data_IF_111437020448
#
_entry.id   IF_111437020448
#
_cell.length_a   1.000
_cell.length_b   1.000
_cell.length_c   1.000
_cell.angle_alpha   90.00
_cell.angle_beta   90.00
_cell.angle_gamma   90.00
#
_symmetry.space_group_name_H-M   'P 1'
#
loop_
_entity.id
_entity.type
_entity.pdbx_description
1 polymer ?
#
# COMPACT_ATOMS: atom_id res chain seq x y z
N UNK A 1 5.74 4.26 30.96
CA UNK A 1 5.51 3.61 29.16
C UNK A 1 5.97 4.58 28.26
N UNK A 2 6.94 4.31 27.23
CA UNK A 2 7.88 4.67 26.71
C UNK A 2 7.14 5.15 25.46
N UNK A 3 5.94 6.47 25.08
CA UNK A 3 5.43 6.22 23.84
C UNK A 3 6.70 6.69 23.02
N UNK A 4 7.09 5.93 22.33
CA UNK A 4 8.11 6.20 20.91
C UNK A 4 7.43 6.39 19.70
N UNK A 5 7.26 7.62 19.71
CA UNK A 5 6.48 8.06 18.64
C UNK A 5 6.82 7.75 17.45
N UNK A 6 6.19 6.84 16.35
CA UNK A 6 6.69 6.15 15.35
C UNK A 6 7.02 6.94 14.59
N UNK A 7 8.36 7.13 14.26
CA UNK A 7 9.09 7.42 13.21
C UNK A 7 8.42 7.57 11.95
N UNK A 8 7.70 8.83 11.48
CA UNK A 8 7.56 8.78 10.23
C UNK A 8 7.44 8.56 8.95
N UNK A 9 7.23 7.59 8.11
CA UNK A 9 8.08 7.06 7.01
C UNK A 9 8.09 8.70 6.40
N UNK A 10 9.31 8.49 5.62
CA UNK A 10 9.92 9.93 4.69
C UNK A 10 8.79 9.53 3.60
N UNK A 11 8.68 8.64 3.43
CA UNK A 11 7.87 7.81 1.72
C UNK A 11 5.94 8.41 2.16
N UNK A 12 5.25 8.73 3.36
CA UNK A 12 4.37 9.40 3.66
C UNK A 12 4.15 10.47 3.86
N UNK A 13 5.34 11.42 3.49
CA UNK A 13 5.42 13.00 3.62
C UNK A 13 4.51 13.25 2.76
N UNK A 14 4.05 12.68 1.16
CA UNK A 14 3.39 13.21 0.32
C UNK A 14 1.91 13.33 0.24
N UNK A 15 1.32 12.98 0.98
CA UNK A 15 -0.28 12.84 2.10
C UNK A 15 -0.24 14.23 2.75
N UNK A 16 0.25 14.74 3.11
CA UNK A 16 0.09 16.34 3.32
C UNK A 16 -0.28 16.68 2.08
N UNK A 17 -0.07 16.91 1.35
CA UNK A 17 -0.60 17.48 -0.21
C UNK A 17 -1.80 16.83 -1.01
N UNK A 18 -2.56 15.90 -0.23
CA UNK A 18 -4.08 15.18 -0.15
C UNK A 18 -4.89 16.31 -0.39
N UNK A 19 -5.45 16.64 -1.99
CA UNK A 19 -6.46 17.45 -2.33
C UNK A 19 -7.33 17.03 -0.88
N UNK A 20 -9.30 17.93 -1.13
CA UNK A 20 -10.32 17.34 -0.56
C UNK A 20 -10.93 16.07 -1.40
N UNK A 21 -10.82 14.80 -1.35
CA UNK A 21 -11.62 14.21 -2.06
C UNK A 21 -12.35 13.16 -1.23
N UNK A 22 -12.91 12.55 -1.99
CA UNK A 22 -13.76 11.48 -1.29
C UNK A 22 -13.32 10.28 -1.23
N UNK A 23 -13.04 9.63 0.27
CA UNK A 23 -12.50 8.61 0.24
C UNK A 23 -13.90 7.47 0.17
N UNK A 24 -14.79 7.78 0.24
CA UNK A 24 -16.49 7.24 -0.36
C UNK A 24 -17.04 8.35 -0.82
N UNK A 25 -17.66 8.31 -1.64
CA UNK A 25 -18.64 9.16 -2.65
C UNK A 25 -20.44 9.34 -1.51
N UNK A 26 -20.83 10.59 -1.68
CA UNK A 26 -21.56 10.71 -0.82
C UNK A 26 -23.09 9.84 -1.82
N UNK A 27 -23.59 9.14 -0.80
CA UNK A 27 -24.68 7.88 -0.94
C UNK A 27 -24.25 6.83 -1.52
N UNK A 28 -23.23 6.44 -1.52
CA UNK A 28 -22.77 5.40 -2.36
C UNK A 28 -21.98 4.49 -1.19
N UNK A 29 -22.13 3.04 -1.15
CA UNK A 29 -21.53 2.39 -0.71
C UNK A 29 -19.62 2.41 -1.00
N UNK A 30 -18.86 2.43 0.39
CA UNK A 30 -17.74 2.25 0.19
C UNK A 30 -16.94 1.22 -1.05
N UNK A 31 -16.27 1.68 -1.96
CA UNK A 31 -15.30 0.67 -2.59
C UNK A 31 -13.79 1.61 -2.72
N UNK A 32 -13.00 0.79 -2.42
CA UNK A 32 -11.66 0.95 -2.99
C UNK A 32 -11.30 1.37 -4.31
N UNK A 33 -12.09 0.52 -5.32
CA UNK A 33 -11.89 1.03 -6.49
C UNK A 33 -12.52 2.47 -6.99
N UNK A 34 -13.82 3.08 -5.97
CA UNK A 34 -14.17 4.38 -5.99
C UNK A 34 -13.49 5.66 -5.23
N UNK A 35 -12.75 5.03 -4.28
CA UNK A 35 -11.98 5.78 -3.44
C UNK A 35 -11.61 6.83 -4.22
N UNK A 36 -11.45 8.69 -4.54
CA UNK A 36 -10.56 9.28 -5.12
C UNK A 36 -9.54 9.32 -4.26
N UNK A 37 -10.26 9.46 -2.92
CA UNK A 37 -8.35 9.30 -1.89
C UNK A 37 -7.79 8.49 -1.95
N UNK A 38 -7.98 6.81 -2.10
CA UNK A 38 -6.63 5.74 -2.66
C UNK A 38 -6.31 6.00 -4.06
N UNK A 39 -6.97 6.48 -4.93
CA UNK A 39 -6.57 6.73 -6.55
C UNK A 39 -5.25 7.55 -6.54
N UNK A 40 -5.41 8.41 -5.93
CA UNK A 40 -4.76 9.86 -5.50
C UNK A 40 -3.21 9.21 -4.99
N UNK A 41 -3.34 8.02 -3.90
CA UNK A 41 -2.53 8.17 -3.19
C UNK A 41 -1.99 6.89 -3.75
N UNK A 42 -2.22 6.25 -4.82
CA UNK A 42 -1.33 4.92 -5.46
C UNK A 42 -1.34 5.48 -6.77
N UNK A 43 -1.23 6.69 -7.28
CA UNK A 43 -0.45 7.17 -8.46
C UNK A 43 0.90 7.90 -7.84
N UNK A 44 0.57 8.23 -6.76
CA UNK A 44 2.27 8.76 -6.12
C UNK A 44 3.12 7.43 -5.84
N UNK A 45 4.78 7.70 -6.51
CA UNK A 45 5.43 6.58 -6.34
C UNK A 45 5.79 6.41 -4.50
N UNK A 46 6.03 7.51 -3.99
CA UNK A 46 6.69 7.45 -3.12
C UNK A 46 5.53 6.39 -1.80
N UNK A 47 4.44 6.20 -1.98
CA UNK A 47 3.34 5.49 -1.98
C UNK A 47 3.29 4.27 -2.30
N UNK A 48 3.61 3.91 -3.60
CA UNK A 48 3.97 2.66 -3.81
C UNK A 48 5.04 2.10 -3.01
N UNK A 49 6.06 2.37 -3.51
CA UNK A 49 7.33 2.05 -2.85
C UNK A 49 7.20 1.40 -0.86
N UNK A 50 6.19 2.56 -0.24
CA UNK A 50 5.91 2.86 0.78
C UNK A 50 4.94 0.84 1.10
N UNK A 51 4.40 1.00 0.33
CA UNK A 51 3.42 -0.47 0.22
C UNK A 51 3.96 -1.53 0.07
N UNK A 52 4.73 -1.44 -0.80
CA UNK A 52 5.74 -2.62 -1.58
C UNK A 52 6.68 -3.35 -0.41
N UNK A 53 7.05 -2.29 0.24
CA UNK A 53 7.80 -2.41 1.92
C UNK A 53 6.98 -2.75 2.73
N UNK A 54 6.00 -2.50 2.94
CA UNK A 54 4.73 -3.28 3.92
C UNK A 54 4.74 -4.71 3.38
N UNK A 55 4.60 -4.77 2.41
CA UNK A 55 4.58 -6.27 1.79
C UNK A 55 5.83 -7.56 1.90
N UNK A 56 6.62 -6.80 1.54
CA UNK A 56 8.36 -7.58 1.54
C UNK A 56 8.38 -8.11 3.10
N UNK A 57 7.63 -7.08 3.65
CA UNK A 57 8.22 -7.25 5.33
C UNK A 57 7.31 -8.00 6.14
N UNK A 58 6.05 -8.73 5.22
CA UNK A 58 5.06 -9.02 6.01
C UNK A 58 5.52 -10.37 6.33
N UNK A 59 6.05 -11.31 5.58
CA UNK A 59 6.49 -12.55 5.77
C UNK A 59 5.21 -13.14 4.43
N UNK A 60 4.17 -12.65 3.48
CA UNK A 60 3.37 -13.45 2.80
C UNK A 60 3.96 -13.33 1.89
N UNK A 61 5.12 -12.84 1.00
CA UNK A 61 5.40 -13.05 -0.40
C UNK A 61 7.03 -13.19 0.04
N UNK A 62 7.90 -13.90 -0.91
CA UNK A 62 9.46 -14.07 -1.07
C UNK A 62 9.50 -14.38 -2.16
N UNK A 63 11.16 -13.87 -2.50
CA UNK A 63 11.87 -13.54 -3.56
C UNK A 63 12.80 -15.39 -3.95
N UNK A 64 11.89 -15.79 -5.20
CA UNK A 64 12.38 -16.94 -5.91
C UNK A 64 14.21 -16.45 -6.63
N UNK A 65 15.07 -16.81 -6.15
CA UNK A 65 16.28 -16.33 -6.56
C UNK A 65 16.13 -17.55 -8.33
N UNK A 66 15.58 -18.49 -8.65
CA UNK A 66 15.45 -19.02 -9.48
C UNK A 66 15.45 -18.67 -10.57
N UNK A 67 14.02 -17.72 -10.29
CA UNK A 67 13.10 -16.79 -11.60
C UNK A 67 13.40 -15.44 -11.75
N UNK A 68 13.86 -15.14 -10.44
CA UNK A 68 13.97 -13.76 -9.53
C UNK A 68 12.97 -12.67 -9.52
N UNK A 69 12.15 -13.61 -9.36
CA UNK A 69 10.46 -13.29 -8.88
C UNK A 69 10.00 -13.22 -7.58
N UNK A 70 8.91 -12.57 -7.46
CA UNK A 70 8.46 -12.12 -5.88
C UNK A 70 7.24 -13.35 -6.00
N UNK A 71 6.71 -13.82 -5.24
CA UNK A 71 5.98 -14.97 -4.90
C UNK A 71 4.81 -15.15 -3.90
N UNK A 72 3.94 -14.88 -3.72
CA UNK A 72 2.61 -14.98 -2.60
C UNK A 72 3.31 -16.78 -2.22
N UNK A 73 3.33 -16.47 -0.50
CA UNK A 73 3.58 -17.88 0.25
C UNK A 73 2.92 -18.88 -0.55
N UNK A 74 1.68 -18.68 -0.07
CA UNK A 74 -0.01 -19.79 -0.68
C UNK A 74 -0.29 -19.23 -2.21
N UNK A 75 0.65 -19.03 -3.17
CA UNK A 75 0.06 -19.35 -4.68
C UNK A 75 0.64 -20.53 -4.93
N UNK A 76 -0.21 -21.53 -5.25
CA UNK A 76 -0.31 -22.32 -5.97
C UNK A 76 -0.66 -22.33 -7.57
N UNK A 77 0.15 -22.88 -8.43
CA UNK A 77 0.03 -22.70 -10.23
C UNK A 77 -1.56 -23.50 -10.30
N UNK A 78 -2.73 -22.90 -11.16
CA UNK A 78 -3.24 -23.33 -11.73
C UNK A 78 -3.23 -24.89 -12.59
N UNK A 79 -3.12 -25.97 -12.31
CA UNK A 79 -2.96 -27.32 -12.94
C UNK A 79 -4.11 -27.13 -14.33
#
# INVERSE_FOLDING_TARGET
>A
MKNTAKRRSGKLIVARNLPPLFHKLPKCEYSPKNSQVIKWLIERPSILDFIWDQIKQSGDVFYNHETGKWQGVDYEPDN
#
